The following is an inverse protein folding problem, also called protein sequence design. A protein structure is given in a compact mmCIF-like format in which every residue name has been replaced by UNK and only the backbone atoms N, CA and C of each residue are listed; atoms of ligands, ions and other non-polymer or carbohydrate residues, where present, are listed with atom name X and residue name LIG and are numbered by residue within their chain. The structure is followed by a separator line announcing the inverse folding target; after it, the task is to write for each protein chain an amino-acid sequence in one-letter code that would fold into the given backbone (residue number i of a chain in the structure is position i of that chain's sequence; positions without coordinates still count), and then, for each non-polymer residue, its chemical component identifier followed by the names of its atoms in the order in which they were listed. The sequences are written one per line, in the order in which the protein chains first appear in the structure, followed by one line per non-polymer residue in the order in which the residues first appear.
data_IF_462153502084
#
_entry.id   IF_462153502084
#
_cell.length_a   1.000
_cell.length_b   1.000
_cell.length_c   1.000
_cell.angle_alpha   90.00
_cell.angle_beta   90.00
_cell.angle_gamma   90.00
#
_symmetry.space_group_name_H-M   'P 1'
#
loop_
_entity.id
_entity.type
_entity.pdbx_description
1 polymer ?
#
# COMPACT_ATOMS: atom_id res chain seq x y z
N UNK A 1 -11.19 -4.63 -19.53
CA UNK A 1 -11.03 -6.27 -19.71
C UNK A 1 -9.62 -6.63 -20.35
N UNK A 2 -9.45 -5.78 -21.51
CA UNK A 2 -7.81 -6.45 -22.33
C UNK A 2 -6.75 -5.87 -21.42
N UNK A 3 -6.76 -4.48 -21.03
CA UNK A 3 -5.35 -4.30 -20.89
C UNK A 3 -4.86 -4.77 -19.57
N UNK A 4 -5.64 -5.38 -18.48
CA UNK A 4 -4.78 -6.07 -17.46
C UNK A 4 -4.42 -7.13 -17.72
N UNK A 5 -4.47 -7.91 -18.85
CA UNK A 5 -4.16 -9.44 -19.03
C UNK A 5 -2.63 -8.96 -20.09
N UNK A 6 -2.72 -7.81 -20.51
CA UNK A 6 -1.47 -7.68 -21.27
C UNK A 6 -0.19 -7.30 -20.70
N UNK A 7 -0.66 -6.32 -19.32
CA UNK A 7 0.33 -6.25 -18.08
C UNK A 7 1.29 -7.52 -17.92
N UNK A 8 -0.26 -8.11 -17.39
CA UNK A 8 0.28 -9.72 -16.69
C UNK A 8 1.23 -10.63 -17.11
N UNK A 9 1.40 -10.55 -18.79
CA UNK A 9 2.07 -11.42 -19.68
C UNK A 9 3.23 -10.46 -19.23
N UNK A 10 3.61 -8.92 -19.06
CA UNK A 10 4.97 -8.45 -18.94
C UNK A 10 5.08 -8.40 -17.22
N UNK A 11 4.58 -9.61 -16.38
CA UNK A 11 4.97 -8.97 -15.07
C UNK A 11 6.23 -10.52 -14.80
N UNK A 12 7.27 -9.51 -14.60
CA UNK A 12 8.62 -10.11 -14.80
C UNK A 12 8.65 -10.38 -12.75
N UNK A 13 8.31 -11.77 -12.36
CA UNK A 13 8.30 -11.67 -11.10
C UNK A 13 10.22 -11.48 -10.24
N UNK A 14 11.19 -11.97 -10.92
CA UNK A 14 12.86 -11.28 -10.66
C UNK A 14 13.26 -9.89 -11.04
N UNK A 15 12.18 -9.10 -11.32
CA UNK A 15 12.22 -7.91 -11.20
C UNK A 15 11.59 -7.06 -10.37
N UNK A 16 12.80 -6.70 -8.85
CA UNK A 16 12.30 -6.08 -8.10
C UNK A 16 11.93 -4.86 -8.07
N UNK A 17 11.75 -3.97 -8.93
CA UNK A 17 10.82 -3.00 -8.96
C UNK A 17 9.65 -3.07 -9.82
N UNK A 18 8.90 -4.08 -10.64
CA UNK A 18 7.99 -4.37 -10.85
C UNK A 18 7.12 -4.28 -9.45
N UNK A 19 7.67 -5.58 -8.71
CA UNK A 19 7.63 -5.95 -7.79
C UNK A 19 7.02 -5.22 -6.35
N UNK A 20 7.85 -4.10 -6.34
CA UNK A 20 7.49 -2.70 -5.95
C UNK A 20 6.48 -1.75 -5.49
N UNK A 21 6.38 -1.73 -7.03
CA UNK A 21 5.44 -0.85 -8.17
C UNK A 21 3.95 -1.80 -7.74
N UNK A 22 4.23 -2.81 -7.78
CA UNK A 22 2.74 -3.31 -7.88
C UNK A 22 2.00 -3.43 -6.92
N UNK A 23 2.81 -3.75 -5.40
CA UNK A 23 2.45 -3.43 -4.04
C UNK A 23 1.98 -1.45 -3.73
N UNK A 24 2.44 -0.73 -4.79
CA UNK A 24 1.99 0.56 -4.68
C UNK A 24 0.73 0.59 -5.10
N UNK A 25 -0.24 0.21 -4.30
CA UNK A 25 -1.89 -0.03 -4.91
C UNK A 25 -2.32 1.61 -4.63
N UNK A 26 -2.69 2.50 -5.47
CA UNK A 26 -3.69 3.73 -5.05
C UNK A 26 -4.83 3.73 -4.46
N UNK A 27 -5.17 2.62 -4.62
CA UNK A 27 -6.67 2.16 -3.13
C UNK A 27 -6.17 1.80 -1.90
N UNK A 28 -5.26 0.86 -1.83
CA UNK A 28 -4.75 0.73 -0.32
C UNK A 28 -4.24 2.45 0.20
N UNK A 29 -3.48 3.09 -0.98
CA UNK A 29 -3.06 4.30 -0.32
C UNK A 29 -4.45 5.43 0.30
N UNK A 30 -5.41 5.15 -0.56
CA UNK A 30 -6.12 5.88 -0.33
C UNK A 30 -6.99 5.48 0.76
N UNK A 31 -7.01 4.22 1.50
CA UNK A 31 -7.93 3.29 2.18
C UNK A 31 -7.30 3.52 3.39
N UNK A 32 -5.22 3.95 2.98
CA UNK A 32 -4.79 4.21 4.54
C UNK A 32 -5.42 5.55 4.60
N UNK A 33 -5.84 6.06 4.17
CA UNK A 33 -5.72 7.78 4.21
C UNK A 33 -7.28 7.50 4.96
N UNK A 34 -8.25 6.84 4.66
CA UNK A 34 -9.96 7.00 4.77
C UNK A 34 -9.63 6.03 6.19
N UNK A 35 -8.71 5.06 6.70
CA UNK A 35 -8.62 4.71 7.70
C UNK A 35 -7.77 5.79 9.06
N UNK A 36 -6.88 6.55 8.77
CA UNK A 36 -6.28 7.02 9.10
C UNK A 36 -7.47 8.27 10.09
N UNK A 37 -8.25 8.91 8.93
CA UNK A 37 -9.40 9.96 9.24
C UNK A 37 -10.37 9.17 10.43
N UNK A 38 -10.53 7.96 10.08
CA UNK A 38 -11.92 7.24 10.95
C UNK A 38 -10.80 7.19 12.47
N UNK A 39 -9.58 6.61 12.49
CA UNK A 39 -8.90 6.37 13.42
C UNK A 39 -8.64 7.73 14.38
N UNK A 40 -8.73 8.86 13.57
CA UNK A 40 -8.49 10.36 14.20
C UNK A 40 -10.32 10.17 15.00
N UNK A 41 -10.96 10.15 13.78
CA UNK A 41 -12.66 11.12 14.60
C UNK A 41 -12.61 10.33 16.11
N UNK A 42 -12.79 8.69 16.13
CA UNK A 42 -12.70 7.67 17.24
C UNK A 42 -11.91 8.22 18.57
N UNK A 43 -10.53 8.65 18.15
CA UNK A 43 -9.61 9.23 19.04
C UNK A 43 -10.25 10.54 19.42
N UNK A 44 -10.59 11.21 19.05
CA UNK A 44 -11.14 12.82 19.47
C UNK A 44 -10.01 13.86 19.03
N UNK A 45 -9.16 13.36 18.04
CA UNK A 45 -7.66 13.95 17.33
C UNK A 45 -7.91 14.55 16.51
N UNK A 46 -6.99 15.63 15.80
CA UNK A 46 -7.18 16.02 14.31
C UNK A 46 -7.07 15.43 13.50
N UNK A 47 -7.84 15.20 12.47
CA UNK A 47 -7.99 13.93 11.39
C UNK A 47 -6.34 14.20 10.49
N UNK A 48 -5.48 15.24 10.19
CA UNK A 48 -3.96 15.29 9.79
C UNK A 48 -3.43 14.20 10.51
N UNK A 49 -3.51 13.99 12.15
CA UNK A 49 -2.81 12.96 13.00
C UNK A 49 -3.30 11.56 12.69
N UNK A 50 -4.30 11.60 12.69
CA UNK A 50 -4.21 9.90 12.34
C UNK A 50 -4.15 9.47 10.58
N UNK A 51 -4.43 10.68 9.89
CA UNK A 51 -4.00 10.20 8.02
C UNK A 51 -2.35 10.01 8.30
N UNK A 52 -1.46 10.96 8.87
CA UNK A 52 -0.13 10.72 9.03
C UNK A 52 0.20 9.79 9.84
N UNK A 53 -0.17 8.78 10.58
CA UNK A 53 0.04 7.59 11.39
C UNK A 53 -0.46 6.61 10.51
N UNK A 54 -1.93 6.52 10.11
CA UNK A 54 -2.21 5.51 8.95
C UNK A 54 -1.26 5.18 7.79
N UNK A 55 -1.14 6.14 7.46
CA UNK A 55 0.13 6.46 6.19
C UNK A 55 1.73 5.82 6.44
N UNK A 56 2.05 6.13 7.61
CA UNK A 56 3.60 5.72 8.25
C UNK A 56 3.47 3.87 8.19
N UNK A 57 2.40 3.39 9.33
CA UNK A 57 1.98 2.27 9.32
C UNK A 57 1.74 1.33 8.33
N UNK A 58 1.01 2.02 7.26
CA UNK A 58 0.91 1.59 6.09
C UNK A 58 2.10 1.20 5.21
N UNK A 59 3.34 2.41 5.22
CA UNK A 59 4.51 2.48 4.54
C UNK A 59 5.45 0.88 5.48
N UNK A 60 5.33 0.86 6.51
CA UNK A 60 6.07 0.17 7.09
C UNK A 60 5.25 -1.12 6.68
N UNK A 61 4.13 -1.75 6.73
CA UNK A 61 3.11 -2.67 5.93
C UNK A 61 4.18 -3.45 4.71
N UNK A 62 4.69 -2.34 3.70
CA UNK A 62 4.81 -2.71 2.35
C UNK A 62 5.94 -3.27 2.54
N UNK A 63 7.13 -2.53 3.74
CA UNK A 63 8.57 -3.25 3.88
C UNK A 63 8.35 -4.51 4.43
N UNK A 64 7.20 -4.82 5.07
CA UNK A 64 7.21 -6.13 5.66
C UNK A 64 6.79 -6.81 4.38
N UNK A 65 5.78 -6.52 3.55
CA UNK A 65 5.39 -7.51 2.49
C UNK A 65 6.50 -8.14 1.48
N UNK A 66 7.60 -6.93 1.35
CA UNK A 66 8.71 -6.98 0.47
C UNK A 66 9.94 -8.00 1.18
N UNK A 67 9.69 -7.91 2.16
CA UNK A 67 10.79 -8.60 2.94
C UNK A 67 9.98 -10.03 3.13
N UNK A 68 9.10 -10.69 3.08
CA UNK A 68 8.38 -11.80 3.32
C UNK A 68 8.51 -12.05 1.48
N UNK A 69 8.50 -11.28 0.41
CA UNK A 69 8.48 -11.60 -0.70
C UNK A 69 9.71 -12.07 -1.25
N UNK A 70 10.96 -11.93 -0.58
CA UNK A 70 12.22 -11.73 -0.91
C UNK A 70 12.82 -13.40 -0.28
N UNK A 71 11.99 -13.60 1.03
CA UNK A 71 12.25 -14.74 1.44
C UNK A 71 11.29 -16.28 1.43
N UNK A 72 10.49 -15.96 0.28
CA UNK A 72 9.53 -16.96 -0.03
C UNK A 72 9.12 -16.38 -1.42
#
# INVERSE_FOLDING_TARGET
PSASIIVLGSFDPMNTMHRFLSMLNAFEAWQAVVAGIGIATVAGKGALRGIIVSVILWMLWIGVQMSFSLLF
#
